data_IF_067656666417
#
_entry.id   IF_067656666417
#
_cell.length_a   1.000
_cell.length_b   1.000
_cell.length_c   1.000
_cell.angle_alpha   90.00
_cell.angle_beta   90.00
_cell.angle_gamma   90.00
#
_symmetry.space_group_name_H-M   'P 1'
#
loop_
_entity.id
_entity.type
_entity.pdbx_description
1 polymer ?
#
# COMPACT_ATOMS: atom_id res chain seq x y z
N UNK A 1 -28.08 20.06 32.67
CA UNK A 1 -27.08 20.34 30.99
C UNK A 1 -25.63 19.39 31.27
N UNK A 2 -25.48 18.18 30.62
CA UNK A 2 -24.29 17.32 30.40
C UNK A 2 -23.86 18.08 29.29
N UNK A 3 -22.49 18.54 29.20
CA UNK A 3 -21.33 18.88 28.06
C UNK A 3 -21.22 18.14 27.18
N UNK A 4 -21.45 18.20 26.33
CA UNK A 4 -20.73 17.03 25.36
C UNK A 4 -19.52 17.53 24.43
N UNK A 5 -18.57 17.03 25.44
CA UNK A 5 -17.52 17.30 24.81
C UNK A 5 -16.91 16.09 23.56
N UNK A 6 -17.26 16.49 22.17
CA UNK A 6 -17.24 15.82 21.07
C UNK A 6 -15.63 15.91 20.75
N UNK A 7 -14.70 15.02 20.86
CA UNK A 7 -13.73 15.63 20.64
C UNK A 7 -13.26 14.80 19.10
N UNK A 8 -13.33 16.67 18.51
CA UNK A 8 -13.15 16.36 16.69
C UNK A 8 -11.55 16.15 16.45
N UNK A 9 -11.25 14.64 16.20
CA UNK A 9 -10.20 14.88 15.98
C UNK A 9 -10.01 13.97 14.11
N UNK A 10 -10.76 15.47 13.58
CA UNK A 10 -9.99 15.77 11.97
C UNK A 10 -9.22 15.40 11.37
N UNK A 11 -8.32 14.44 11.24
CA UNK A 11 -7.30 14.01 10.29
C UNK A 11 -6.48 15.27 10.24
N UNK A 12 -5.45 16.05 10.64
CA UNK A 12 -4.88 17.40 9.96
C UNK A 12 -3.69 16.28 8.99
N UNK A 13 -4.00 16.83 7.64
CA UNK A 13 -2.95 16.84 6.46
C UNK A 13 -1.60 17.29 6.91
N UNK A 14 -0.88 16.31 7.43
CA UNK A 14 0.80 17.13 6.69
C UNK A 14 1.06 17.95 5.73
N UNK A 15 1.67 19.05 6.03
CA UNK A 15 1.55 19.73 4.83
C UNK A 15 2.43 19.27 3.65
N UNK A 16 1.58 19.27 2.57
CA UNK A 16 2.11 18.71 1.37
C UNK A 16 3.16 19.51 0.41
N UNK A 17 4.39 19.33 0.20
CA UNK A 17 5.11 20.19 -0.74
C UNK A 17 4.22 20.63 -1.96
N UNK A 18 4.03 21.94 -1.92
CA UNK A 18 3.39 22.14 -2.72
C UNK A 18 3.06 22.02 -4.27
N UNK A 19 4.67 21.52 -4.91
CA UNK A 19 5.02 20.61 -6.09
C UNK A 19 5.31 20.01 -6.29
N UNK A 20 4.80 18.97 -5.23
CA UNK A 20 5.22 17.16 -4.91
C UNK A 20 3.42 16.50 -5.75
N UNK A 21 2.15 17.36 -5.41
CA UNK A 21 0.77 17.15 -6.29
C UNK A 21 0.49 15.92 -6.21
N UNK A 22 0.02 15.26 -7.06
CA UNK A 22 -0.29 13.50 -6.87
C UNK A 22 0.90 12.50 -6.69
N UNK A 23 2.33 12.89 -6.73
CA UNK A 23 2.94 12.20 -6.86
C UNK A 23 3.35 11.49 -5.02
N UNK A 24 2.89 11.81 -3.95
CA UNK A 24 2.82 11.00 -2.67
C UNK A 24 1.96 9.78 -2.89
N UNK A 25 0.96 10.00 -3.50
CA UNK A 25 -0.26 9.36 -3.56
C UNK A 25 0.20 8.29 -4.83
N UNK A 26 0.87 8.09 -5.61
CA UNK A 26 1.14 7.63 -6.82
C UNK A 26 2.00 6.21 -6.46
N UNK A 27 2.90 7.02 -5.39
CA UNK A 27 4.40 6.30 -4.74
C UNK A 27 3.88 5.41 -3.74
N UNK A 28 2.67 6.22 -2.67
CA UNK A 28 2.56 5.18 -1.86
C UNK A 28 1.37 3.96 -2.59
N UNK A 29 0.82 3.88 -3.83
CA UNK A 29 0.18 2.98 -4.39
C UNK A 29 0.87 2.09 -5.15
N UNK A 30 2.16 2.52 -6.09
CA UNK A 30 3.69 1.74 -6.02
C UNK A 30 3.76 0.91 -4.99
N UNK A 31 4.13 1.49 -3.53
CA UNK A 31 4.77 0.73 -2.52
C UNK A 31 4.16 -0.21 -2.18
N UNK A 32 2.91 -0.13 -2.05
CA UNK A 32 1.48 -1.23 -1.94
C UNK A 32 1.62 -2.68 -2.48
N UNK A 33 1.58 -2.24 -3.95
CA UNK A 33 1.79 -3.19 -4.78
C UNK A 33 3.14 -4.02 -4.91
N UNK A 34 4.26 -3.10 -4.65
CA UNK A 34 5.39 -3.95 -4.33
C UNK A 34 5.37 -4.81 -3.36
N UNK A 35 5.20 -4.18 -1.93
CA UNK A 35 4.84 -5.54 -0.91
C UNK A 35 4.02 -6.48 -1.03
N UNK A 36 3.06 -6.15 -2.21
CA UNK A 36 2.13 -7.22 -1.87
C UNK A 36 3.00 -8.81 -2.86
N UNK A 37 3.59 -7.96 -4.03
CA UNK A 37 4.61 -8.80 -4.63
C UNK A 37 5.61 -9.34 -4.01
N UNK A 38 6.42 -8.83 -2.84
CA UNK A 38 7.30 -9.22 -2.29
C UNK A 38 6.59 -10.37 -1.30
N UNK A 39 5.11 -10.51 -0.78
CA UNK A 39 4.58 -11.23 -0.06
C UNK A 39 4.06 -12.56 -0.46
N UNK A 40 3.85 -12.29 -2.03
CA UNK A 40 3.70 -13.23 -3.18
C UNK A 40 5.00 -14.08 -2.46
N UNK A 41 5.79 -13.75 -3.30
CA UNK A 41 7.01 -14.23 -3.56
C UNK A 41 7.52 -15.29 -2.20
N UNK A 42 7.40 -14.74 -1.13
CA UNK A 42 7.76 -15.25 0.24
C UNK A 42 6.65 -16.85 0.07
N UNK A 43 5.40 -16.42 -0.21
CA UNK A 43 4.93 -17.11 0.23
C UNK A 43 5.08 -18.47 -0.62
N UNK A 44 5.39 -18.42 -1.69
CA UNK A 44 5.78 -19.05 -2.97
C UNK A 44 6.71 -19.79 -2.91
N UNK A 45 7.83 -19.32 -2.12
CA UNK A 45 8.87 -19.83 -1.52
C UNK A 45 9.02 -20.89 -0.48
N UNK A 46 7.80 -20.66 0.54
CA UNK A 46 7.67 -21.62 1.55
C UNK A 46 7.24 -22.73 1.16
N UNK A 47 6.30 -22.17 -0.08
CA UNK A 47 5.50 -23.29 -0.46
C UNK A 47 6.52 -24.35 -1.87
N UNK A 48 7.27 -24.13 -1.57
CA UNK A 48 8.88 -25.01 -2.86
C UNK A 48 8.13 -24.63 -4.28
N UNK A 49 7.48 -23.19 -4.65
CA UNK A 49 7.06 -23.34 -6.09
C UNK A 49 7.86 -22.56 -6.90
N UNK A 50 8.34 -21.84 -6.35
CA UNK A 50 10.21 -21.23 -6.95
C UNK A 50 11.16 -22.02 -7.10
N UNK A 51 11.63 -22.48 -8.70
CA UNK A 51 13.19 -22.48 -8.14
C UNK A 51 14.26 -21.59 -7.87
N UNK A 52 15.30 -21.93 -6.99
CA UNK A 52 15.88 -20.86 -6.87
C UNK A 52 16.84 -19.98 -7.91
N UNK A 53 16.55 -19.72 -8.86
CA UNK A 53 16.87 -18.82 -10.08
C UNK A 53 15.62 -18.06 -10.14
N UNK A 54 14.50 -18.69 -10.22
CA UNK A 54 13.11 -17.76 -10.33
C UNK A 54 13.03 -16.61 -9.03
N UNK A 55 13.42 -17.40 -7.36
CA UNK A 55 13.52 -15.99 -6.63
C UNK A 55 14.15 -15.16 -6.17
N UNK A 56 15.69 -15.68 -6.95
CA UNK A 56 16.26 -14.58 -7.25
C UNK A 56 16.27 -13.29 -7.97
N UNK A 57 15.70 -13.79 -9.51
CA UNK A 57 14.99 -12.67 -10.00
C UNK A 57 14.10 -12.30 -9.55
N UNK A 58 12.80 -12.59 -8.65
CA UNK A 58 12.08 -11.62 -7.99
C UNK A 58 12.53 -10.63 -7.21
N UNK A 59 13.39 -11.24 -6.08
CA UNK A 59 14.40 -10.36 -5.11
C UNK A 59 14.95 -9.39 -5.83
N UNK A 60 15.91 -9.80 -6.95
CA UNK A 60 16.31 -8.25 -7.54
C UNK A 60 15.59 -7.39 -8.72
N UNK A 61 14.48 -8.20 -8.89
CA UNK A 61 13.24 -7.22 -9.81
C UNK A 61 12.74 -6.51 -8.46
N UNK A 62 12.52 -6.88 -7.39
CA UNK A 62 12.05 -6.31 -6.42
C UNK A 62 13.08 -4.92 -5.87
N UNK A 63 13.76 -5.10 -5.45
CA UNK A 63 14.85 -4.14 -5.37
C UNK A 63 15.13 -2.84 -6.21
N UNK A 64 15.59 -3.60 -7.45
CA UNK A 64 15.21 -2.32 -8.23
C UNK A 64 14.33 -1.34 -8.60
N UNK A 65 12.71 -1.94 -8.35
CA UNK A 65 11.59 -1.01 -8.17
C UNK A 65 11.64 -0.24 -6.30
N UNK A 66 12.41 -0.90 -5.77
CA UNK A 66 12.43 -0.42 -4.53
C UNK A 66 13.85 1.18 -4.67
N UNK A 67 14.50 0.84 -5.35
CA UNK A 67 15.42 1.97 -5.86
C UNK A 67 14.96 2.64 -6.46
N UNK A 68 14.16 2.63 -7.30
CA UNK A 68 13.41 3.42 -8.50
C UNK A 68 12.34 4.30 -7.45
N UNK A 69 11.89 3.94 -6.79
CA UNK A 69 10.68 4.12 -5.76
C UNK A 69 11.76 6.07 -4.77
N UNK A 70 12.65 5.41 -4.33
CA UNK A 70 13.44 5.99 -3.10
C UNK A 70 14.04 7.26 -3.96
N UNK A 71 14.70 7.24 -5.43
CA UNK A 71 15.00 7.74 -6.67
C UNK A 71 13.61 8.89 -6.87
N UNK A 72 12.67 8.21 -7.09
CA UNK A 72 11.64 9.18 -6.95
C UNK A 72 11.16 10.13 -6.09
N UNK A 73 11.10 9.49 -4.59
CA UNK A 73 11.20 10.67 -3.28
C UNK A 73 11.71 11.28 -3.38
N UNK A 74 13.42 11.40 -3.74
CA UNK A 74 14.70 12.16 -3.68
C UNK A 74 13.70 13.41 -4.93
N UNK A 75 13.88 13.30 -6.05
CA UNK A 75 12.77 13.74 -6.92
C UNK A 75 11.79 14.83 -6.61
N UNK A 76 11.13 14.63 -5.84
CA UNK A 76 9.52 14.85 -5.84
C UNK A 76 9.83 15.65 -4.21
N UNK A 77 11.16 15.37 -3.62
CA UNK A 77 11.30 16.05 -2.06
C UNK A 77 10.21 15.49 -1.16
N UNK A 78 10.14 14.30 -1.52
CA UNK A 78 9.11 13.43 -0.64
C UNK A 78 9.89 12.36 0.56
N UNK A 79 9.43 12.85 1.84
CA UNK A 79 10.00 11.59 2.74
C UNK A 79 9.38 10.42 2.47
N UNK A 80 10.41 9.06 1.99
CA UNK A 80 9.79 7.80 2.19
C UNK A 80 8.93 7.33 3.32
N UNK A 81 9.33 8.23 5.21
CA UNK A 81 8.00 7.51 6.05
C UNK A 81 6.86 8.22 5.66
N UNK A 82 6.53 9.11 4.66
CA UNK A 82 5.54 9.78 4.33
C UNK A 82 4.74 8.91 2.87
N UNK A 83 5.57 7.55 2.55
CA UNK A 83 4.28 7.04 1.73
C UNK A 83 3.09 6.31 2.20
N UNK A 84 2.88 6.60 3.47
CA UNK A 84 1.94 5.74 3.99
C UNK A 84 0.57 6.49 4.20
N UNK A 85 -0.37 5.81 4.05
CA UNK A 85 -1.74 6.62 4.51
C UNK A 85 -2.57 6.18 5.49
N UNK A 86 -3.34 6.68 6.42
CA UNK A 86 -3.58 6.77 7.79
C UNK A 86 -4.86 6.65 7.22
N UNK A 87 -5.76 5.32 7.60
CA UNK A 87 -7.31 5.07 7.13
C UNK A 87 -7.87 5.24 8.54
N UNK A 88 -7.79 5.65 9.54
CA UNK A 88 -8.31 5.46 10.85
C UNK A 88 -8.63 4.01 11.30
N UNK A 89 -10.23 3.73 11.56
CA UNK A 89 -10.16 2.62 12.47
C UNK A 89 -10.09 1.21 11.61
N UNK A 90 -9.26 1.12 10.26
CA UNK A 90 -8.95 0.11 9.00
C UNK A 90 -7.23 0.01 9.17
N UNK A 91 -6.42 1.09 10.03
CA UNK A 91 -5.12 1.27 9.96
C UNK A 91 -4.50 1.76 8.92
N UNK A 92 -3.37 1.83 8.54
CA UNK A 92 -2.60 2.02 7.86
C UNK A 92 -2.68 1.34 6.43
N UNK A 93 -2.12 1.91 5.20
CA UNK A 93 -2.42 1.16 3.85
C UNK A 93 -0.90 -0.08 4.03
N UNK A 94 0.33 0.60 4.45
CA UNK A 94 1.19 -0.19 4.46
C UNK A 94 1.63 -0.47 6.09
N UNK A 95 2.67 -1.43 6.12
CA UNK A 95 3.10 -1.57 7.31
C UNK A 95 4.35 -1.04 8.16
N UNK A 96 3.92 -0.42 9.13
CA UNK A 96 4.61 0.65 10.30
C UNK A 96 6.14 0.44 9.81
N UNK A 97 6.84 -0.77 10.05
CA UNK A 97 7.78 -0.87 10.41
C UNK A 97 8.97 -1.68 9.31
N UNK A 98 8.30 -1.16 8.13
CA UNK A 98 8.88 -1.13 5.99
C UNK A 98 9.09 -2.44 5.60
N UNK A 99 8.91 -3.63 6.42
CA UNK A 99 8.68 -4.95 6.58
C UNK A 99 7.40 -5.99 6.64
N UNK A 100 6.94 -6.51 5.53
CA UNK A 100 5.94 -7.50 5.68
C UNK A 100 6.59 -9.15 5.72
N UNK A 101 6.23 -9.78 6.62
CA UNK A 101 6.10 -11.18 6.45
C UNK A 101 4.76 -11.64 6.42
N UNK A 102 4.38 -12.64 5.30
CA UNK A 102 3.01 -13.28 5.01
C UNK A 102 2.70 -14.31 6.06
N UNK A 103 1.53 -14.36 6.58
CA UNK A 103 0.82 -15.16 7.52
C UNK A 103 1.17 -14.79 8.89
N UNK A 104 2.07 -13.83 9.13
CA UNK A 104 2.28 -13.23 10.90
C UNK A 104 1.53 -12.24 11.03
N UNK A 105 0.54 -12.18 12.15
CA UNK A 105 -0.41 -11.05 12.36
C UNK A 105 0.86 -9.79 12.96
N UNK A 106 0.55 -8.64 12.71
CA UNK A 106 1.28 -7.55 13.14
C UNK A 106 0.24 -6.85 14.09
N UNK A 107 1.03 -6.22 15.28
CA UNK A 107 0.65 -5.48 16.30
C UNK A 107 -0.15 -4.15 15.60
N UNK A 108 0.07 -4.26 14.48
CA UNK A 108 -1.00 -2.27 13.84
C UNK A 108 -1.36 -3.14 12.81
N UNK A 109 -2.61 -3.56 12.29
CA UNK A 109 -3.09 -3.82 11.12
C UNK A 109 -3.13 -2.98 9.71
N UNK A 110 -2.54 -3.77 8.31
CA UNK A 110 -2.38 -3.11 7.39
C UNK A 110 -2.85 -3.58 6.22
N UNK A 111 -3.85 -2.25 5.31
CA UNK A 111 -4.14 -3.10 3.84
C UNK A 111 -3.10 -3.85 3.72
N UNK A 112 -1.94 -3.91 3.02
CA UNK A 112 -1.13 -4.95 3.10
C UNK A 112 -1.64 -6.60 3.20
N UNK A 113 -1.59 -6.43 4.83
CA UNK A 113 -1.84 -7.51 5.58
C UNK A 113 -3.03 -8.24 5.07
N UNK A 114 -4.11 -7.71 5.35
CA UNK A 114 -5.69 -7.80 4.75
C UNK A 114 -5.28 -8.83 3.08
N UNK A 115 -4.95 -7.67 2.13
CA UNK A 115 -4.94 -8.23 1.04
C UNK A 115 -4.74 -9.15 0.49
N UNK A 116 -3.11 -9.19 1.42
CA UNK A 116 -1.96 -10.81 1.16
C UNK A 116 -3.03 -12.19 1.86
N UNK A 117 -3.71 -11.74 2.87
CA UNK A 117 -4.63 -13.03 3.39
C UNK A 117 -5.80 -13.17 2.62
N UNK A 118 -6.58 -11.91 2.53
CA UNK A 118 -7.18 -12.55 1.13
C UNK A 118 -7.00 -13.10 -0.19
N UNK A 119 -5.82 -12.77 -0.65
CA UNK A 119 -5.23 -13.34 -1.58
C UNK A 119 -4.99 -15.12 -1.59
N UNK A 120 -4.32 -15.51 -0.35
CA UNK A 120 -3.68 -16.62 0.17
C UNK A 120 -5.63 -17.53 -0.03
N UNK A 121 -6.65 -16.72 0.56
CA UNK A 121 -7.86 -17.21 0.83
C UNK A 121 -8.57 -17.49 -0.75
N UNK A 122 -7.76 -17.28 -1.65
CA UNK A 122 -8.27 -17.67 -2.84
C UNK A 122 -10.21 -16.53 -3.71
N UNK A 123 -9.44 -15.80 -2.22
CA UNK A 123 -11.23 -14.67 -2.41
C UNK A 123 -10.56 -13.85 -3.71
N UNK A 124 -11.76 -13.34 -4.64
CA UNK A 124 -11.63 -11.88 -5.55
C UNK A 124 -12.52 -11.17 -5.18
N UNK A 125 -11.40 -9.45 -4.92
CA UNK A 125 -12.26 -8.63 -4.74
C UNK A 125 -12.14 -7.75 -5.58
N UNK A 126 -13.23 -7.22 -6.54
CA UNK A 126 -13.19 -6.24 -6.82
C UNK A 126 -14.03 -4.88 -5.86
N UNK A 127 -13.28 -3.94 -6.20
CA UNK A 127 -13.38 -2.52 -5.34
C UNK A 127 -13.03 -1.42 -6.72
N UNK A 128 -13.87 -0.90 -6.49
CA UNK A 128 -13.77 1.14 -6.92
C UNK A 128 -13.85 1.90 -6.35
N UNK A 129 -12.46 2.94 -6.13
CA UNK A 129 -12.47 4.25 -5.74
C UNK A 129 -12.46 5.40 -6.97
N UNK A 130 -13.14 6.24 -6.48
CA UNK A 130 -13.44 7.84 -7.61
C UNK A 130 -12.62 8.61 -6.70
N UNK A 131 -11.91 9.49 -7.38
CA UNK A 131 -10.72 10.41 -7.13
C UNK A 131 -11.20 11.79 -7.83
N UNK A 132 -11.60 12.93 -6.82
CA UNK A 132 -11.91 13.94 -7.15
C UNK A 132 -11.10 14.95 -6.62
N UNK A 133 -10.77 16.02 -6.64
CA UNK A 133 -10.39 16.91 -6.81
C UNK A 133 -11.31 18.49 -5.85
N UNK A 134 -11.40 18.60 -4.60
CA UNK A 134 -11.83 19.90 -4.34
C UNK A 134 -13.58 20.31 -4.53
N UNK A 135 -14.03 19.34 -4.59
CA UNK A 135 -15.86 19.27 -4.84
C UNK A 135 -15.82 19.66 -6.67
N UNK A 136 -14.72 20.25 -6.66
CA UNK A 136 -15.38 20.25 -8.63
C UNK A 136 -14.72 18.98 -9.60
N UNK A 137 -15.68 18.96 -10.49
CA UNK A 137 -15.84 17.55 -11.09
C UNK A 137 -14.92 18.03 -12.22
N UNK A 138 -13.45 18.42 -12.37
CA UNK A 138 -12.98 18.36 -13.01
C UNK A 138 -12.24 17.17 -13.66
N UNK A 139 -12.21 15.83 -13.21
CA UNK A 139 -11.76 14.81 -13.21
C UNK A 139 -12.01 13.94 -12.50
N UNK A 140 -12.93 12.93 -12.98
CA UNK A 140 -13.36 11.52 -12.48
C UNK A 140 -12.01 10.92 -13.02
N UNK A 141 -11.50 10.15 -12.19
CA UNK A 141 -10.63 9.05 -11.84
C UNK A 141 -10.95 7.54 -11.09
N UNK A 142 -11.55 6.43 -11.82
CA UNK A 142 -11.94 5.12 -11.05
C UNK A 142 -10.83 4.12 -11.13
N UNK A 143 -10.45 4.02 -10.29
CA UNK A 143 -9.42 2.90 -10.03
C UNK A 143 -10.42 1.33 -10.02
N UNK A 144 -10.25 0.70 -10.44
CA UNK A 144 -10.79 -1.00 -10.38
C UNK A 144 -9.64 -1.60 -9.79
N UNK A 145 -9.19 -2.22 -8.63
CA UNK A 145 -8.81 -3.15 -8.08
C UNK A 145 -9.69 -4.51 -8.40
N UNK A 146 -8.49 -5.23 -9.28
CA UNK A 146 -9.00 -6.31 -8.94
C UNK A 146 -8.09 -7.35 -8.71
N UNK A 147 -8.13 -8.03 -7.57
CA UNK A 147 -7.24 -8.99 -6.87
C UNK A 147 -7.54 -10.64 -6.88
N UNK A 148 -6.53 -11.36 -7.70
CA UNK A 148 -7.20 -12.42 -8.40
C UNK A 148 -5.92 -13.57 -8.24
N UNK A 149 -6.07 -15.03 -7.55
CA UNK A 149 -5.15 -15.83 -6.71
C UNK A 149 -4.95 -17.06 -7.21
N UNK A 150 -4.04 -17.22 -8.23
CA UNK A 150 -4.46 -18.32 -8.90
C UNK A 150 -3.25 -18.85 -7.78
N UNK A 151 -4.43 -20.28 -7.63
CA UNK A 151 -4.42 -21.58 -6.42
C UNK A 151 -2.79 -22.36 -6.65
N UNK A 152 -1.67 -22.05 -6.13
CA UNK A 152 -0.63 -22.83 -5.61
C UNK A 152 -0.99 -24.37 -5.76
#
# INVERSE_FOLDING_TARGET
MTDDTIPNSITQPKPSHKDAGLAPLLLTLIELVRQLMEAQVIRHMDANLLSEEELERAAESLRQLEEQVMKMCDIFEIDPADLNADLGDFGTLLPKDGGYYPGEPSGNPSIVELLDRLLHTGIVVEGSVDLGLAELSLIHAKLRLVLTSKKV
#
